data_IF_937080116612
#
_entry.id   IF_937080116612
#
_cell.length_a   1.000
_cell.length_b   1.000
_cell.length_c   1.000
_cell.angle_alpha   90.00
_cell.angle_beta   90.00
_cell.angle_gamma   90.00
#
_symmetry.space_group_name_H-M   'P 1'
#
loop_
_entity.id
_entity.type
_entity.pdbx_description
1 polymer ?
#
# COMPACT_ATOMS: atom_id res chain seq x y z
N UNK A 1 3.72 3.86 18.93
CA UNK A 1 4.74 3.28 18.06
C UNK A 1 5.02 4.01 17.12
N UNK A 2 6.44 4.41 16.70
CA UNK A 2 6.51 5.44 15.53
C UNK A 2 6.96 4.21 14.97
N UNK A 3 6.19 3.40 13.96
CA UNK A 3 5.67 2.45 13.16
C UNK A 3 5.49 3.18 11.49
N UNK A 4 5.86 2.07 10.63
CA UNK A 4 6.05 1.98 9.26
C UNK A 4 5.02 1.33 8.87
N UNK A 5 3.48 2.20 9.01
CA UNK A 5 2.32 1.22 9.15
C UNK A 5 1.96 0.91 7.64
N UNK A 6 2.62 1.11 6.60
CA UNK A 6 2.59 0.85 5.13
C UNK A 6 3.83 0.42 4.39
N UNK A 7 3.71 -1.23 3.48
CA UNK A 7 5.09 -1.36 3.19
C UNK A 7 4.41 -1.39 1.48
N UNK A 8 5.78 -0.82 0.39
CA UNK A 8 5.55 -0.72 -1.07
C UNK A 8 6.09 -1.99 -1.38
N UNK A 9 6.03 -2.93 -2.60
CA UNK A 9 6.67 -3.75 -3.23
C UNK A 9 6.56 -3.28 -4.88
N UNK A 10 8.00 -3.07 -5.17
CA UNK A 10 7.95 -3.20 -6.64
C UNK A 10 8.29 -4.42 -7.25
N UNK A 11 7.78 -5.15 -7.80
CA UNK A 11 8.43 -6.77 -8.04
C UNK A 11 8.71 -6.57 -10.12
N UNK A 12 9.06 -7.75 -10.41
CA UNK A 12 9.12 -7.80 -12.09
C UNK A 12 8.07 -8.02 -12.56
N UNK A 13 6.51 -7.94 -12.46
CA UNK A 13 5.80 -7.98 -12.85
C UNK A 13 5.05 -6.28 -12.49
N UNK A 14 5.60 -5.29 -11.80
CA UNK A 14 5.67 -4.05 -11.81
C UNK A 14 6.16 -3.44 -13.11
N UNK A 15 6.45 -3.71 -13.98
CA UNK A 15 7.18 -3.30 -15.37
C UNK A 15 6.12 -3.72 -16.46
N UNK A 16 5.03 -4.67 -16.73
CA UNK A 16 4.74 -5.33 -17.10
C UNK A 16 3.23 -4.04 -17.00
N UNK A 17 2.62 -4.65 -15.58
CA UNK A 17 1.38 -4.07 -15.24
C UNK A 17 0.61 -2.63 -14.55
N UNK A 18 2.28 -2.37 -14.43
CA UNK A 18 1.99 -0.77 -14.05
C UNK A 18 1.24 -0.67 -12.24
N UNK A 19 1.53 -1.60 -11.55
CA UNK A 19 1.31 -1.86 -10.14
C UNK A 19 1.55 -1.90 -9.58
N UNK A 20 1.64 -1.84 -8.04
CA UNK A 20 2.58 -2.23 -6.99
C UNK A 20 1.72 -2.13 -5.66
N UNK A 21 1.86 -3.46 -5.16
CA UNK A 21 1.70 -4.33 -3.82
C UNK A 21 1.87 -3.44 -2.47
N UNK A 22 1.22 -2.97 -2.10
CA UNK A 22 1.12 -1.93 -0.86
C UNK A 22 0.73 -3.32 0.30
N UNK A 23 1.08 -3.46 1.29
CA UNK A 23 1.06 -4.47 2.26
C UNK A 23 1.34 -3.72 3.79
N UNK A 24 -0.17 -3.68 4.55
CA UNK A 24 -0.36 -3.25 6.02
C UNK A 24 0.36 -4.43 6.87
N UNK A 25 0.88 -3.72 7.98
CA UNK A 25 1.22 -3.89 9.08
C UNK A 25 0.45 -4.63 9.89
N UNK A 26 -0.27 -4.12 10.48
CA UNK A 26 -1.49 -4.49 11.38
C UNK A 26 -2.23 -5.58 11.02
N UNK A 27 -2.79 -5.44 10.16
CA UNK A 27 -3.74 -6.56 9.28
C UNK A 27 -3.50 -7.61 9.00
N UNK A 28 -2.02 -7.69 8.12
CA UNK A 28 -1.39 -7.83 7.54
C UNK A 28 -1.91 -8.56 6.23
N UNK A 29 -2.76 -7.25 5.19
CA UNK A 29 -3.58 -7.26 4.47
C UNK A 29 -2.86 -6.58 3.31
N UNK A 30 -2.62 -7.47 1.73
CA UNK A 30 -2.03 -7.19 1.19
C UNK A 30 -2.78 -6.29 -0.18
N UNK A 31 -2.81 -5.80 -1.08
CA UNK A 31 -3.42 -5.13 -2.07
C UNK A 31 -2.59 -4.37 -3.41
N UNK A 32 -2.93 -5.05 -4.51
CA UNK A 32 -2.19 -4.38 -5.75
C UNK A 32 -2.75 -3.54 -6.43
N UNK A 33 -2.19 -2.17 -6.74
CA UNK A 33 -2.64 -0.92 -6.95
C UNK A 33 -2.23 -0.43 -8.04
N UNK A 34 -2.22 0.07 -8.91
CA UNK A 34 -2.06 0.75 -9.92
C UNK A 34 -0.76 2.05 -9.88
N UNK A 35 0.31 2.13 -10.30
CA UNK A 35 1.49 3.05 -9.81
C UNK A 35 0.48 4.47 -10.07
N UNK A 36 -0.23 4.97 -11.05
CA UNK A 36 -1.19 6.32 -10.98
C UNK A 36 -2.29 6.54 -9.73
N UNK A 37 -2.60 5.39 -8.90
CA UNK A 37 -3.66 5.41 -7.99
C UNK A 37 -2.96 5.36 -6.25
N UNK A 38 -1.70 5.25 -6.60
CA UNK A 38 -0.89 4.78 -5.24
C UNK A 38 -0.85 5.71 -4.59
N UNK A 39 -0.47 7.05 -4.48
CA UNK A 39 -0.65 8.31 -3.77
C UNK A 39 -2.05 8.57 -3.55
N UNK A 40 -3.13 8.54 -3.91
CA UNK A 40 -4.17 8.25 -3.63
C UNK A 40 -4.97 7.29 -2.69
N UNK A 41 -4.17 6.08 -3.00
CA UNK A 41 -4.66 5.55 -1.86
C UNK A 41 -4.00 5.22 -0.55
N UNK A 42 -2.98 5.72 -0.32
CA UNK A 42 -1.87 6.06 0.52
C UNK A 42 -2.45 6.82 1.40
N UNK A 43 -3.40 7.92 1.05
CA UNK A 43 -3.97 9.05 1.52
C UNK A 43 -5.18 8.29 2.10
N UNK A 44 -5.92 7.98 1.94
CA UNK A 44 -6.83 7.30 1.89
C UNK A 44 -6.53 6.17 2.96
N UNK A 45 -6.09 5.47 3.51
CA UNK A 45 -5.17 4.69 4.15
C UNK A 45 -4.77 5.04 5.59
N UNK A 46 -3.74 6.46 5.42
CA UNK A 46 -3.62 6.77 6.07
C UNK A 46 -4.71 7.80 7.28
N UNK A 47 -5.59 8.33 6.08
CA UNK A 47 -6.21 9.28 6.95
C UNK A 47 -7.64 8.48 7.55
N UNK A 48 -7.77 7.09 7.26
CA UNK A 48 -8.49 6.32 7.92
C UNK A 48 -8.13 6.05 9.44
N UNK A 49 -9.34 6.09 10.21
CA UNK A 49 -8.89 5.90 11.96
C UNK A 49 -8.16 4.69 11.71
N UNK A 50 -7.68 4.22 12.76
CA UNK A 50 -6.86 3.02 12.76
C UNK A 50 -7.62 2.27 13.31
N UNK A 51 -8.14 1.13 12.62
CA UNK A 51 -8.89 -0.02 13.02
C UNK A 51 -7.68 -0.32 14.42
N UNK A 52 -8.35 -0.36 15.57
CA UNK A 52 -7.70 -0.84 16.80
C UNK A 52 -8.13 -2.64 16.75
#
# INVERSE_FOLDING_TARGET
EIGTPFCITIDFDTLNDKAVTIRQRDSTQQERVAISDLAAKLQQLVDAPDQD
#
